data_IF_312455522357
#
_entry.id   IF_312455522357
#
_cell.length_a   1.000
_cell.length_b   1.000
_cell.length_c   1.000
_cell.angle_alpha   90.00
_cell.angle_beta   90.00
_cell.angle_gamma   90.00
#
_symmetry.space_group_name_H-M   'P 1'
#
loop_
_entity.id
_entity.type
_entity.pdbx_description
1 polymer ?
#
# COMPACT_ATOMS: atom_id res chain seq x y z
N UNK A 1 -37.41 3.61 2.97
CA UNK A 1 -36.71 2.78 4.04
C UNK A 1 -35.54 2.35 2.87
N UNK A 2 -34.42 2.68 2.33
CA UNK A 2 -33.00 2.48 1.69
C UNK A 2 -32.26 1.22 1.84
N UNK A 3 -32.49 0.44 0.44
CA UNK A 3 -31.68 -0.95 0.62
C UNK A 3 -30.14 -0.85 1.10
N UNK A 4 -29.72 -1.11 2.33
CA UNK A 4 -28.02 -1.40 2.50
C UNK A 4 -27.63 -2.25 1.55
N UNK A 5 -26.81 -1.31 0.73
CA UNK A 5 -25.49 -1.92 -0.15
C UNK A 5 -24.69 -2.69 0.60
N UNK A 6 -24.84 -4.18 1.02
CA UNK A 6 -23.72 -4.98 1.45
C UNK A 6 -22.53 -5.52 0.84
N UNK A 7 -21.78 -4.91 -0.12
CA UNK A 7 -21.03 -6.11 -1.14
C UNK A 7 -20.47 -6.85 -0.45
N UNK A 8 -20.63 -7.85 -0.78
CA UNK A 8 -19.80 -9.39 -0.46
C UNK A 8 -18.94 -9.72 -0.64
N UNK A 9 -17.93 -9.98 -0.19
CA UNK A 9 -16.21 -10.57 0.21
C UNK A 9 -16.53 -12.04 -0.53
N UNK A 10 -15.61 -11.87 -2.07
CA UNK A 10 -15.78 -13.01 -2.95
C UNK A 10 -14.25 -13.57 -2.23
N UNK A 11 -14.09 -14.55 -1.73
CA UNK A 11 -12.91 -15.48 -1.71
C UNK A 11 -12.39 -15.92 -2.41
N UNK A 12 -11.02 -16.63 -2.49
CA UNK A 12 -9.98 -17.25 -3.31
C UNK A 12 -9.52 -16.36 -4.42
N UNK A 13 -8.01 -16.72 -4.48
CA UNK A 13 -7.38 -15.55 -5.31
C UNK A 13 -5.56 -15.20 -4.92
N UNK A 14 -5.04 -15.82 -5.37
CA UNK A 14 -3.59 -15.76 -4.67
C UNK A 14 -3.22 -14.90 -6.14
N UNK A 15 -3.31 -13.32 -5.76
CA UNK A 15 -3.31 -12.37 -6.71
C UNK A 15 -3.68 -11.47 -6.67
N UNK A 16 -4.61 -11.41 -5.69
CA UNK A 16 -5.36 -9.63 -5.36
C UNK A 16 -4.49 -8.85 -4.82
N UNK A 17 -4.41 -7.72 -5.41
CA UNK A 17 -4.29 -6.53 -4.49
C UNK A 17 -5.45 -5.77 -4.25
N UNK A 18 -5.58 -5.55 -2.72
CA UNK A 18 -6.47 -5.10 -1.15
C UNK A 18 -6.10 -3.69 -1.58
N UNK A 19 -7.45 -3.00 -2.03
CA UNK A 19 -7.13 -1.61 -1.67
C UNK A 19 -7.42 -1.07 -0.40
N UNK A 20 -6.01 -0.68 0.27
CA UNK A 20 -6.11 -0.37 1.79
C UNK A 20 -6.07 1.28 1.48
N UNK A 21 -6.98 1.85 2.76
CA UNK A 21 -6.60 3.23 2.96
C UNK A 21 -5.61 3.45 3.99
N UNK A 22 -4.64 3.99 3.94
CA UNK A 22 -3.66 4.61 4.75
C UNK A 22 -3.64 6.31 5.18
N UNK A 23 -3.61 6.66 6.67
CA UNK A 23 -3.41 8.37 6.44
C UNK A 23 -1.96 8.30 6.78
N UNK A 24 -1.12 8.82 6.02
CA UNK A 24 0.24 9.49 6.58
C UNK A 24 0.09 10.79 6.56
N UNK A 25 1.38 11.20 7.48
CA UNK A 25 1.33 12.99 7.65
C UNK A 25 1.70 13.33 6.19
N UNK A 26 1.92 14.91 6.35
CA UNK A 26 1.44 15.67 4.51
C UNK A 26 3.15 15.32 4.21
N UNK A 27 4.14 15.41 5.16
CA UNK A 27 5.12 15.62 5.04
C UNK A 27 6.11 14.29 4.34
N UNK A 28 5.64 13.40 5.18
CA UNK A 28 6.46 12.25 4.89
C UNK A 28 5.57 11.65 3.46
N UNK A 29 4.34 11.95 2.55
CA UNK A 29 3.92 11.75 1.52
C UNK A 29 4.87 12.76 0.48
N UNK A 30 5.36 13.98 0.85
CA UNK A 30 5.40 14.48 -0.04
C UNK A 30 6.98 14.22 0.11
N UNK A 31 8.02 13.73 0.76
CA UNK A 31 9.00 12.97 1.12
C UNK A 31 9.30 11.49 -0.16
N UNK A 32 7.75 10.71 -0.03
CA UNK A 32 8.11 9.59 -0.83
C UNK A 32 7.83 9.80 -2.23
N UNK A 33 7.18 10.98 -2.55
CA UNK A 33 6.69 11.65 -4.39
C UNK A 33 8.03 12.27 -4.53
N UNK A 34 8.69 12.85 -3.77
CA UNK A 34 10.28 13.31 -4.13
C UNK A 34 11.31 12.24 -4.70
N UNK A 35 11.20 11.17 -3.72
CA UNK A 35 11.89 10.10 -3.89
C UNK A 35 11.83 9.09 -5.15
N UNK A 36 10.38 8.91 -5.11
CA UNK A 36 9.71 8.50 -6.49
C UNK A 36 10.37 9.01 -7.63
N UNK A 37 9.91 10.57 -7.94
CA UNK A 37 10.56 11.14 -8.94
C UNK A 37 12.01 10.68 -9.28
N UNK A 38 12.99 10.93 -8.59
CA UNK A 38 14.56 10.92 -8.02
C UNK A 38 14.98 9.35 -8.99
N UNK A 39 13.78 8.36 -8.08
CA UNK A 39 14.11 7.33 -9.23
C UNK A 39 13.51 6.94 -10.28
N UNK A 40 12.67 7.58 -10.65
CA UNK A 40 12.01 7.35 -11.75
C UNK A 40 11.05 6.22 -11.83
N UNK A 41 10.25 6.22 -10.55
CA UNK A 41 9.11 5.22 -10.65
C UNK A 41 7.94 6.21 -9.54
N UNK A 42 6.91 5.29 -9.86
CA UNK A 42 5.61 5.82 -9.06
C UNK A 42 5.61 5.69 -7.83
N UNK A 43 5.26 6.75 -7.40
CA UNK A 43 5.68 6.48 -5.55
C UNK A 43 4.38 5.66 -5.12
N UNK A 44 3.41 5.09 -5.67
CA UNK A 44 2.55 4.33 -4.69
C UNK A 44 3.52 2.76 -4.95
N UNK A 45 3.89 2.38 -6.46
CA UNK A 45 5.01 1.22 -6.34
C UNK A 45 6.28 1.29 -5.51
N UNK A 46 6.67 2.93 -5.17
CA UNK A 46 8.08 2.85 -4.39
C UNK A 46 7.97 2.20 -3.29
N UNK A 47 6.16 2.99 -3.04
CA UNK A 47 5.62 2.64 -1.11
C UNK A 47 5.78 1.25 -0.56
N UNK A 48 4.91 0.46 -2.03
CA UNK A 48 5.04 -1.36 -1.89
C UNK A 48 6.35 -1.63 -1.79
N UNK A 49 7.54 -1.43 -2.97
CA UNK A 49 8.97 -1.81 -2.24
C UNK A 49 9.28 -1.38 -0.82
N UNK A 50 9.16 -0.25 -0.12
CA UNK A 50 9.97 0.36 0.89
C UNK A 50 9.31 -0.86 2.10
N UNK A 51 7.64 -0.68 1.80
CA UNK A 51 6.75 -1.84 2.83
C UNK A 51 7.40 -3.62 2.76
N UNK A 52 7.56 -3.84 1.58
CA UNK A 52 8.24 -4.73 1.72
C UNK A 52 9.36 -5.65 2.35
N UNK A 53 10.47 -4.65 1.84
CA UNK A 53 11.61 -4.51 2.19
C UNK A 53 11.80 -4.31 3.77
N UNK A 54 11.09 -3.94 4.39
CA UNK A 54 11.01 -3.49 5.74
C UNK A 54 10.17 -4.71 6.49
N UNK A 55 9.23 -5.49 5.69
CA UNK A 55 8.36 -6.38 6.23
C UNK A 55 9.44 -8.09 5.96
N UNK A 56 9.97 -7.83 5.11
CA UNK A 56 11.09 -9.11 5.27
C UNK A 56 12.52 -8.74 6.02
N UNK A 57 13.01 -7.75 6.27
CA UNK A 57 13.27 -7.74 7.22
C UNK A 57 13.30 -7.81 8.43
N UNK A 58 12.09 -7.52 9.07
CA UNK A 58 11.64 -7.83 10.58
C UNK A 58 11.12 -9.08 10.17
N UNK A 59 10.90 -9.84 9.64
CA UNK A 59 10.16 -11.41 9.58
C UNK A 59 11.79 -12.18 9.44
N UNK A 60 13.24 -11.75 9.32
CA UNK A 60 14.42 -12.89 8.91
C UNK A 60 14.73 -12.67 10.20
N UNK A 61 14.61 -11.64 11.19
CA UNK A 61 15.37 -11.53 12.37
C UNK A 61 14.64 -12.06 13.11
N UNK A 62 13.54 -12.97 13.57
CA UNK A 62 12.78 -13.90 14.06
C UNK A 62 13.25 -15.15 13.76
#
# INVERSE_FOLDING_TARGET
MFPSFNPRPRKGTFGFTESISLRLPSYLLVRIKQLANKKDVPYQSLMKVFLSEKVDQEFKIK
#
